data_IF_780170855414
#
_entry.id   IF_780170855414
#
_cell.length_a   1.000
_cell.length_b   1.000
_cell.length_c   1.000
_cell.angle_alpha   90.00
_cell.angle_beta   90.00
_cell.angle_gamma   90.00
#
_symmetry.space_group_name_H-M   'P 1'
#
loop_
_entity.id
_entity.type
_entity.pdbx_description
1 polymer ?
#
# COMPACT_ATOMS: atom_id res chain seq x y z
N UNK A 1 2.09 30.73 5.19
CA UNK A 1 3.10 30.00 4.33
C UNK A 1 1.68 29.46 3.19
N UNK A 2 1.77 30.08 2.07
CA UNK A 2 0.53 29.30 0.99
C UNK A 2 1.30 28.23 0.72
N UNK A 3 1.05 27.17 0.48
CA UNK A 3 1.86 25.85 0.04
C UNK A 3 1.41 26.24 -1.54
N UNK A 4 2.68 26.23 -2.21
CA UNK A 4 2.85 26.46 -3.95
C UNK A 4 2.45 25.23 -4.53
N UNK A 5 2.17 23.89 -4.06
CA UNK A 5 1.75 23.07 -4.46
C UNK A 5 0.53 22.77 -3.92
N UNK A 6 -0.72 22.35 -4.76
CA UNK A 6 -1.87 21.49 -3.99
C UNK A 6 -2.32 19.99 -4.52
N UNK A 7 -1.95 19.12 -3.29
CA UNK A 7 -1.57 17.80 -3.35
C UNK A 7 -3.16 17.29 -4.25
N UNK A 8 -3.66 16.50 -4.49
CA UNK A 8 -5.04 15.57 -4.80
C UNK A 8 -5.65 14.78 -3.03
N UNK A 9 -6.78 15.45 -2.84
CA UNK A 9 -7.29 15.55 -2.03
C UNK A 9 -7.85 13.80 -1.26
N UNK A 10 -7.71 12.96 -2.41
CA UNK A 10 -7.83 11.33 -2.32
C UNK A 10 -6.29 10.98 -1.64
N UNK A 11 -6.59 10.19 -0.62
CA UNK A 11 -6.01 9.12 0.35
C UNK A 11 -4.67 7.98 -0.51
N UNK A 12 -3.81 7.74 -0.61
CA UNK A 12 -3.22 6.60 -1.12
C UNK A 12 -3.77 5.06 -1.06
N UNK A 13 -3.77 4.53 -2.06
CA UNK A 13 -4.11 2.89 -2.11
C UNK A 13 -2.53 2.48 -1.99
N UNK A 14 -2.50 1.65 -0.32
CA UNK A 14 -1.41 0.68 -0.63
C UNK A 14 -1.81 -0.69 -0.36
N UNK A 15 -1.17 -1.44 -0.87
CA UNK A 15 -1.10 -2.58 -1.04
C UNK A 15 -0.06 -3.41 -0.57
N UNK A 16 0.33 -3.91 1.18
CA UNK A 16 1.55 -4.61 1.55
C UNK A 16 1.60 -6.00 1.74
N UNK A 17 1.99 -6.35 0.74
CA UNK A 17 2.08 -8.21 0.45
C UNK A 17 3.67 -8.79 1.13
N UNK A 18 3.93 -9.84 1.20
CA UNK A 18 5.07 -10.35 1.46
C UNK A 18 4.75 -11.92 2.11
N UNK A 19 6.25 -12.73 2.27
CA UNK A 19 5.59 -14.54 2.49
C UNK A 19 5.07 -14.17 4.01
N UNK A 20 4.41 -15.04 4.65
CA UNK A 20 3.96 -15.54 6.13
C UNK A 20 4.90 -15.76 7.05
N UNK A 21 5.11 -14.48 7.93
CA UNK A 21 6.25 -14.65 9.28
C UNK A 21 7.10 -13.64 8.74
N UNK A 22 7.05 -12.68 7.40
CA UNK A 22 8.28 -11.17 7.81
C UNK A 22 7.80 -10.57 8.26
N UNK A 23 6.48 -10.54 9.17
CA UNK A 23 6.15 -8.98 10.02
C UNK A 23 5.78 -7.86 9.49
N UNK A 24 4.80 -8.25 8.28
CA UNK A 24 4.00 -6.87 7.97
C UNK A 24 3.15 -6.73 8.80
N UNK A 25 2.38 -7.22 10.13
CA UNK A 25 1.55 -6.50 10.96
C UNK A 25 2.26 -6.21 11.98
N UNK A 26 3.19 -6.00 12.18
CA UNK A 26 4.24 -5.74 12.88
C UNK A 26 4.93 -4.48 12.35
N UNK A 27 5.21 -4.09 11.13
CA UNK A 27 5.34 -2.78 10.60
C UNK A 27 3.93 -1.71 10.24
N UNK A 28 2.83 -2.55 10.07
CA UNK A 28 1.52 -2.03 10.19
C UNK A 28 0.92 -1.19 11.50
N UNK A 29 1.41 -2.03 12.46
CA UNK A 29 1.03 -1.35 13.81
C UNK A 29 1.84 -0.53 14.20
N UNK A 30 3.26 -0.52 14.10
CA UNK A 30 4.33 0.73 14.26
C UNK A 30 3.66 1.93 13.63
N UNK A 31 3.58 1.58 12.51
CA UNK A 31 2.90 2.42 11.09
C UNK A 31 2.00 3.54 11.96
N UNK A 32 1.14 2.58 12.47
CA UNK A 32 -0.64 3.46 12.84
C UNK A 32 -0.33 4.44 13.87
N UNK A 33 0.89 3.95 14.92
CA UNK A 33 1.07 4.65 16.23
C UNK A 33 2.13 6.02 15.62
N UNK A 34 2.86 6.51 14.55
CA UNK A 34 3.50 7.31 13.85
C UNK A 34 2.21 8.39 12.70
N UNK A 35 1.06 7.60 12.22
CA UNK A 35 0.56 8.17 11.01
C UNK A 35 -0.81 7.93 11.74
N UNK A 36 -1.88 9.55 11.77
CA UNK A 36 -3.25 9.73 12.07
C UNK A 36 -4.15 9.42 11.19
N UNK A 37 -3.90 9.14 10.10
CA UNK A 37 -4.48 9.78 8.56
C UNK A 37 -5.04 8.04 7.73
N UNK A 38 -4.18 6.87 8.35
CA UNK A 38 -3.97 5.37 8.03
C UNK A 38 -5.31 5.04 8.34
N UNK A 39 -5.94 4.59 7.48
CA UNK A 39 -6.97 2.67 7.59
C UNK A 39 -6.55 1.60 7.53
N UNK A 40 -7.08 0.44 8.14
CA UNK A 40 -6.60 -0.49 7.27
C UNK A 40 -7.62 -1.06 6.81
N UNK A 41 -7.70 -1.72 5.89
CA UNK A 41 -9.05 -2.58 5.64
C UNK A 41 -9.49 -3.86 5.86
N UNK A 42 -10.39 -3.88 6.34
CA UNK A 42 -10.65 -5.13 6.66
C UNK A 42 -11.73 -6.02 5.57
N UNK A 43 -11.10 -6.92 5.60
CA UNK A 43 -11.27 -7.82 4.45
C UNK A 43 -12.21 -9.01 5.18
N UNK A 44 -13.50 -8.78 3.70
CA UNK A 44 -14.80 -10.10 4.47
C UNK A 44 -14.26 -11.52 4.02
N UNK A 45 -14.98 -12.58 4.71
CA UNK A 45 -14.97 -13.95 4.56
C UNK A 45 -16.26 -14.34 4.61
N UNK A 46 -16.31 -15.62 4.33
CA UNK A 46 -17.91 -16.63 4.64
C UNK A 46 -17.55 -17.36 5.33
N UNK A 47 -16.43 -17.71 6.35
CA UNK A 47 -15.82 -18.70 7.52
C UNK A 47 -16.60 -17.74 8.23
N UNK A 48 -16.95 -18.90 9.32
CA UNK A 48 -17.16 -18.55 10.95
C UNK A 48 -16.15 -17.69 11.07
N UNK A 49 -16.74 -16.94 12.48
CA UNK A 49 -15.26 -16.32 13.60
C UNK A 49 -15.01 -17.42 14.36
N UNK A 50 -13.43 -17.40 14.35
CA UNK A 50 -12.93 -18.38 15.44
C UNK A 50 -12.74 -17.71 16.98
N UNK A 51 -12.99 -18.02 17.92
CA UNK A 51 -12.91 -17.60 19.14
C UNK A 51 -13.15 -16.37 19.53
N UNK A 52 -12.41 -15.03 19.80
CA UNK A 52 -12.91 -14.25 19.84
C UNK A 52 -12.66 -13.12 18.93
N UNK A 53 -12.43 -13.70 17.63
CA UNK A 53 -12.99 -12.57 16.58
C UNK A 53 -14.65 -12.12 16.55
N UNK A 54 -14.56 -10.56 16.13
CA UNK A 54 -15.47 -9.79 16.44
C UNK A 54 -15.91 -9.11 14.58
N UNK A 55 -17.26 -9.16 13.92
CA UNK A 55 -17.22 -8.62 12.94
C UNK A 55 -16.88 -7.04 12.92
N UNK A 56 -16.20 -6.61 11.49
CA UNK A 56 -15.88 -5.66 11.44
C UNK A 56 -14.83 -5.03 12.32
N UNK A 57 -14.05 -6.09 12.72
CA UNK A 57 -12.51 -5.74 13.63
C UNK A 57 -12.03 -6.71 12.42
N UNK A 58 -11.82 -7.70 12.90
CA UNK A 58 -11.09 -9.05 12.91
C UNK A 58 -11.45 -9.16 10.88
N UNK A 59 -12.84 -9.32 10.70
CA UNK A 59 -13.43 -9.78 9.24
C UNK A 59 -14.74 -9.05 9.32
N UNK A 60 -15.16 -8.95 7.77
CA UNK A 60 -16.46 -8.73 8.23
C UNK A 60 -17.37 -10.53 7.35
N UNK A 61 -17.56 -10.69 8.62
CA UNK A 61 -18.27 -11.99 8.28
C UNK A 61 -19.86 -12.48 7.72
N UNK A 62 -19.49 -12.87 6.44
CA UNK A 62 -21.11 -13.09 5.70
C UNK A 62 -21.55 -14.31 5.48
N UNK A 63 -22.38 -14.78 5.05
CA UNK A 63 -22.87 -16.16 5.07
C UNK A 63 -21.94 -15.97 3.37
N UNK A 64 -22.16 -17.65 3.17
CA UNK A 64 -21.76 -17.80 1.97
C UNK A 64 -22.48 -17.27 0.72
N UNK A 65 -23.87 -17.10 0.48
CA UNK A 65 -24.92 -16.82 0.11
C UNK A 65 -24.73 -14.97 -0.17
N UNK A 66 -24.15 -14.48 0.99
CA UNK A 66 -24.20 -13.02 0.78
C UNK A 66 -22.75 -12.50 0.23
N UNK A 67 -21.68 -13.82 -0.02
CA UNK A 67 -20.60 -13.07 -0.61
C UNK A 67 -20.60 -13.47 -1.81
N UNK A 68 -21.43 -14.55 -2.50
CA UNK A 68 -21.26 -14.97 -3.77
C UNK A 68 -22.32 -13.77 -4.39
N UNK A 69 -23.65 -13.42 -3.62
CA UNK A 69 -24.18 -11.84 -4.12
C UNK A 69 -23.28 -10.75 -4.65
N UNK A 70 -22.29 -10.86 -3.55
CA UNK A 70 -21.45 -9.47 -3.29
C UNK A 70 -20.38 -9.63 -4.64
N UNK A 71 -20.09 -10.92 -4.75
CA UNK A 71 -18.85 -11.15 -6.16
C UNK A 71 -20.24 -10.95 -7.24
N UNK A 72 -21.00 -11.31 -7.79
CA UNK A 72 -22.23 -11.01 -8.70
C UNK A 72 -22.27 -9.39 -8.73
N UNK A 73 -22.49 -8.70 -7.95
CA UNK A 73 -22.26 -7.36 -8.00
C UNK A 73 -21.10 -6.39 -8.29
N UNK A 74 -19.72 -7.43 -8.22
CA UNK A 74 -18.72 -6.71 -8.72
C UNK A 74 -18.30 -5.75 -7.09
N UNK A 75 -18.35 -6.14 -5.69
CA UNK A 75 -18.25 -5.27 -4.38
C UNK A 75 -17.03 -5.58 -4.52
N UNK A 76 -16.24 -6.60 -4.53
CA UNK A 76 -15.12 -6.63 -4.43
C UNK A 76 -13.65 -6.55 -5.00
N UNK A 77 -13.00 -5.52 -4.55
CA UNK A 77 -12.00 -5.07 -5.49
C UNK A 77 -10.96 -6.75 -6.37
N UNK A 78 -11.32 -7.65 -4.93
CA UNK A 78 -10.47 -9.01 -5.26
C UNK A 78 -10.99 -9.56 -4.17
N UNK A 79 -10.78 -10.96 -4.76
CA UNK A 79 -11.33 -12.29 -4.01
C UNK A 79 -10.48 -13.47 -4.24
N UNK A 80 -10.66 -14.71 -3.03
CA UNK A 80 -10.40 -15.71 -3.53
C UNK A 80 -11.34 -16.80 -2.35
N UNK A 81 -11.07 -18.15 -3.08
CA UNK A 81 -11.68 -19.01 -2.16
C UNK A 81 -10.03 -19.90 -1.81
N UNK A 82 -10.25 -20.19 -0.49
CA UNK A 82 -9.30 -20.70 0.46
C UNK A 82 -9.62 -21.53 1.12
N UNK A 83 -9.82 -23.38 1.07
CA UNK A 83 -10.39 -24.20 2.72
C UNK A 83 -11.36 -24.12 2.69
N UNK A 84 -12.71 -24.14 1.24
CA UNK A 84 -13.59 -24.10 1.23
C UNK A 84 -14.41 -22.98 1.76
N UNK A 85 -14.01 -21.61 1.84
CA UNK A 85 -14.32 -20.27 2.38
C UNK A 85 -13.72 -18.83 0.97
N UNK A 86 -14.50 -17.85 1.16
CA UNK A 86 -13.95 -17.17 0.43
C UNK A 86 -13.58 -16.04 1.22
N UNK A 87 -12.54 -15.21 1.03
CA UNK A 87 -12.01 -13.98 1.30
C UNK A 87 -11.44 -13.11 0.37
N UNK A 88 -12.44 -11.78 0.28
CA UNK A 88 -12.31 -11.03 -0.64
C UNK A 88 -12.30 -9.27 0.16
N UNK A 89 -11.71 -8.47 -0.38
CA UNK A 89 -11.38 -6.80 -0.12
C UNK A 89 -12.26 -6.15 -0.57
N UNK A 90 -13.45 -5.27 -0.05
CA UNK A 90 -14.54 -4.76 0.06
C UNK A 90 -14.37 -3.15 -0.97
N UNK A 91 -14.76 -3.05 -1.97
CA UNK A 91 -14.95 -1.38 -2.18
C UNK A 91 -15.38 -0.40 -2.08
N UNK A 92 -16.73 -0.82 -1.36
CA UNK A 92 -17.03 0.15 -0.35
C UNK A 92 -16.32 1.15 0.39
N UNK A 93 -16.10 0.24 1.65
CA UNK A 93 -15.05 0.99 2.48
C UNK A 93 -13.68 1.83 2.11
N UNK A 94 -13.10 1.33 0.85
CA UNK A 94 -12.02 1.51 0.79
C UNK A 94 -11.99 2.52 0.17
N UNK A 95 -12.96 2.93 -0.77
CA UNK A 95 -13.40 4.17 -1.62
C UNK A 95 -14.03 5.36 -0.78
N UNK A 96 -14.72 4.92 0.15
CA UNK A 96 -14.98 5.99 1.51
C UNK A 96 -13.62 6.43 2.29
N UNK A 97 -13.06 5.93 2.68
CA UNK A 97 -11.79 6.28 3.24
C UNK A 97 -10.47 6.91 2.64
N UNK A 98 -10.88 6.50 1.18
CA UNK A 98 -9.73 7.18 -0.23
C UNK A 98 -10.38 8.70 -0.09
N UNK A 99 -11.95 8.80 -0.53
CA UNK A 99 -12.43 9.91 -0.95
C UNK A 99 -12.46 10.82 0.29
N UNK A 100 -12.17 10.67 1.55
CA UNK A 100 -12.01 11.01 2.97
C UNK A 100 -10.82 11.76 3.10
N UNK A 101 -9.74 11.43 2.17
CA UNK A 101 -8.27 11.96 2.33
C UNK A 101 -7.44 10.46 3.02
N UNK A 102 -8.17 10.16 3.92
CA UNK A 102 -7.28 8.63 4.53
C UNK A 102 -6.49 7.97 3.43
N UNK A 103 -5.18 7.57 4.12
CA UNK A 103 -4.64 6.73 3.12
C UNK A 103 -5.24 5.20 3.34
N UNK A 104 -5.52 4.38 2.61
CA UNK A 104 -5.74 3.17 2.95
C UNK A 104 -4.59 1.71 3.18
N UNK A 105 -4.24 0.79 3.70
CA UNK A 105 -3.24 0.16 3.65
C UNK A 105 -4.68 -1.68 3.31
N UNK A 106 -3.67 -2.69 2.48
CA UNK A 106 -4.75 -3.71 2.39
C UNK A 106 -3.37 -4.12 2.56
N UNK A 107 -3.61 -5.22 3.81
CA UNK A 107 -2.76 -6.46 4.24
C UNK A 107 -3.43 -6.99 3.09
N UNK A 108 -3.08 -8.38 2.22
CA UNK A 108 -3.24 -8.98 1.01
C UNK A 108 -1.87 -10.22 0.57
N UNK A 109 -2.84 -11.20 0.01
CA UNK A 109 -2.03 -12.42 0.21
C UNK A 109 -1.26 -11.77 -1.62
N UNK A 110 -0.36 -12.45 -1.70
CA UNK A 110 0.45 -12.08 -3.04
C UNK A 110 -0.54 -11.88 -4.39
N UNK A 111 -1.26 -13.21 -4.50
CA UNK A 111 -2.27 -13.37 -5.40
C UNK A 111 -3.25 -12.50 -5.65
N UNK A 112 -3.77 -11.62 -4.54
CA UNK A 112 -4.81 -10.91 -4.55
C UNK A 112 -4.20 -9.29 -4.83
N UNK A 113 -3.23 -9.35 -4.10
CA UNK A 113 -2.28 -7.99 -4.93
C UNK A 113 -2.42 -8.08 -6.23
N UNK A 114 -1.48 -8.78 -7.32
CA UNK A 114 -1.63 -8.78 -8.48
C UNK A 114 -2.36 -8.69 -8.97
N UNK A 115 -3.94 -8.95 -8.72
CA UNK A 115 -5.32 -8.94 -9.28
C UNK A 115 -5.66 -7.27 -9.57
N UNK A 116 -5.15 -6.97 -7.75
CA UNK A 116 -5.20 -5.15 -7.77
C UNK A 116 -4.89 -4.57 -8.86
N UNK A 117 -3.28 -5.19 -8.89
CA UNK A 117 -2.22 -4.32 -9.69
C UNK A 117 -2.99 -4.07 -11.16
N UNK A 118 -3.24 -5.32 -12.21
CA UNK A 118 -4.14 -5.71 -13.26
C UNK A 118 -5.24 -4.54 -13.06
N UNK A 119 -5.79 -4.00 -12.20
CA UNK A 119 -7.23 -3.28 -12.12
C UNK A 119 -6.41 -1.94 -11.72
N UNK A 120 -5.50 -1.67 -11.22
CA UNK A 120 -5.80 -0.11 -10.33
C UNK A 120 -4.34 0.35 -10.66
N UNK A 121 -3.64 1.01 -11.12
CA UNK A 121 -2.16 1.29 -11.49
C UNK A 121 -2.09 2.50 -10.65
N UNK A 122 -2.79 3.31 -10.25
CA UNK A 122 -2.32 4.21 -9.11
C UNK A 122 -1.74 3.72 -7.77
N UNK A 123 -1.95 2.59 -7.66
CA UNK A 123 -1.98 1.79 -6.00
C UNK A 123 0.05 1.56 -5.84
N UNK A 124 0.11 2.12 -4.61
CA UNK A 124 1.42 1.68 -3.75
C UNK A 124 1.37 0.30 -3.64
N UNK A 125 2.64 -0.23 -4.07
CA UNK A 125 2.78 -2.08 -3.83
C UNK A 125 4.20 -2.22 -3.03
N UNK A 126 3.78 -2.39 -1.94
CA UNK A 126 4.97 -2.71 -1.22
C UNK A 126 5.28 -4.04 -0.64
N UNK A 127 6.51 -5.13 -1.20
CA UNK A 127 7.03 -6.54 -0.62
C UNK A 127 7.94 -6.15 0.79
N UNK A 128 6.77 -6.87 1.41
CA UNK A 128 8.20 -7.29 2.71
C UNK A 128 8.38 -8.03 2.81
N UNK A 129 9.73 -8.47 2.83
CA UNK A 129 10.78 -9.36 3.20
C UNK A 129 11.39 -9.85 4.34
N UNK A 130 11.91 -10.81 4.42
CA UNK A 130 12.73 -11.08 5.80
C UNK A 130 14.25 -11.15 5.29
N UNK A 131 14.84 -10.46 6.31
CA UNK A 131 16.59 -10.13 5.88
C UNK A 131 17.16 -11.79 5.24
N UNK A 132 16.77 -12.95 5.95
CA UNK A 132 17.14 -14.08 5.06
C UNK A 132 16.02 -14.97 5.25
N UNK A 133 16.28 -16.05 4.35
CA UNK A 133 15.28 -17.24 4.45
C UNK A 133 15.58 -17.95 5.79
N UNK A 134 16.56 -18.16 6.11
CA UNK A 134 16.85 -18.77 7.68
C UNK A 134 15.79 -18.13 8.63
N UNK A 135 16.09 -16.66 8.45
CA UNK A 135 15.44 -15.67 9.54
C UNK A 135 14.21 -16.01 9.47
N UNK A 136 13.11 -16.26 8.14
CA UNK A 136 11.77 -16.61 8.00
C UNK A 136 11.68 -18.15 8.63
N UNK A 137 12.25 -19.00 8.56
CA UNK A 137 12.25 -20.17 8.64
C UNK A 137 12.10 -19.99 10.29
N UNK A 138 13.30 -19.14 10.85
CA UNK A 138 13.06 -19.35 12.22
C UNK A 138 12.02 -18.65 13.45
N UNK A 139 11.67 -17.36 12.08
CA UNK A 139 10.28 -16.91 12.74
C UNK A 139 8.69 -17.63 12.63
N UNK A 140 9.08 -18.99 11.85
CA UNK A 140 7.73 -19.62 11.70
C UNK A 140 7.71 -20.52 12.77
N UNK A 141 8.56 -21.12 12.68
CA UNK A 141 9.07 -22.06 14.08
C UNK A 141 8.58 -21.63 15.53
N UNK A 142 9.17 -19.81 15.39
CA UNK A 142 8.83 -19.54 16.98
C UNK A 142 7.44 -19.17 17.53
N UNK A 143 6.78 -19.38 16.32
CA UNK A 143 5.02 -19.09 16.57
C UNK A 143 4.71 -19.92 17.59
N UNK A 144 4.87 -21.21 17.20
CA UNK A 144 4.54 -22.32 18.29
C UNK A 144 3.04 -23.14 17.93
N UNK A 145 2.77 -22.69 16.81
CA UNK A 145 1.28 -22.40 16.89
C UNK A 145 0.94 -23.70 15.57
N UNK A 146 2.05 -24.17 14.75
CA UNK A 146 1.63 -24.90 13.69
C UNK A 146 2.56 -25.73 13.43
N UNK A 147 2.42 -27.34 13.08
CA UNK A 147 3.32 -28.56 13.39
C UNK A 147 4.27 -27.90 12.01
N UNK A 148 5.37 -29.13 12.21
CA UNK A 148 6.66 -29.14 11.31
C UNK A 148 5.82 -29.15 9.65
N UNK A 149 4.65 -30.25 9.06
CA UNK A 149 4.69 -30.13 7.38
C UNK A 149 3.94 -28.40 7.42
N UNK A 150 3.11 -27.82 7.95
CA UNK A 150 2.29 -27.09 7.92
C UNK A 150 3.45 -25.72 7.61
N UNK A 151 4.52 -25.62 8.62
CA UNK A 151 6.00 -24.83 8.39
C UNK A 151 6.65 -25.22 7.48
N UNK A 152 7.27 -26.32 6.84
CA UNK A 152 7.32 -26.66 5.65
C UNK A 152 6.66 -26.14 4.23
N UNK A 153 5.12 -26.44 4.10
CA UNK A 153 4.26 -25.69 3.16
C UNK A 153 4.58 -24.28 2.62
N UNK A 154 4.19 -23.44 4.53
CA UNK A 154 4.47 -22.20 4.42
C UNK A 154 5.84 -21.75 3.68
N UNK A 155 7.15 -22.55 4.27
CA UNK A 155 8.49 -21.85 3.68
C UNK A 155 9.08 -22.26 2.09
N UNK A 156 7.59 -23.41 1.75
CA UNK A 156 8.57 -23.34 0.17
C UNK A 156 7.56 -22.73 -0.18
N UNK A 157 6.37 -22.01 -0.07
CA UNK A 157 5.06 -21.13 -0.59
C UNK A 157 5.96 -19.48 -0.46
N UNK A 158 6.89 -19.69 0.60
CA UNK A 158 7.44 -18.19 1.14
C UNK A 158 8.34 -18.32 -0.34
N UNK A 159 8.91 -18.87 -1.13
CA UNK A 159 9.96 -19.15 -2.11
C UNK A 159 9.75 -18.51 -3.23
N UNK A 160 8.55 -19.19 -3.99
CA UNK A 160 7.42 -18.87 -5.07
C UNK A 160 6.76 -17.27 -4.60
N UNK A 161 6.52 -16.71 -3.39
CA UNK A 161 6.56 -16.23 -3.50
C UNK A 161 7.44 -14.28 -3.66
N UNK A 162 8.49 -14.80 -3.34
CA UNK A 162 10.08 -14.28 -3.68
C UNK A 162 9.78 -13.70 -4.99
N UNK A 163 9.58 -14.84 -5.68
CA UNK A 163 9.86 -14.81 -6.72
C UNK A 163 8.78 -13.70 -7.42
N UNK A 164 7.74 -12.75 -7.08
CA UNK A 164 7.02 -12.15 -7.54
C UNK A 164 7.29 -10.84 -6.99
N UNK A 165 8.40 -10.40 -6.78
CA UNK A 165 9.12 -8.84 -5.98
C UNK A 165 9.21 -7.97 -7.50
N UNK A 166 9.53 -8.58 -8.41
CA UNK A 166 9.72 -7.67 -9.60
C UNK A 166 8.36 -6.96 -9.82
N UNK A 167 7.37 -7.48 -9.67
CA UNK A 167 6.06 -7.09 -9.80
C UNK A 167 5.80 -5.93 -8.82
N UNK A 168 6.28 -5.55 -7.85
CA UNK A 168 6.02 -4.65 -6.82
C UNK A 168 6.97 -3.35 -7.07
N UNK A 169 6.09 -2.23 -6.50
CA UNK A 169 6.82 -0.81 -6.57
C UNK A 169 8.14 -0.95 -5.73
N UNK A 170 7.97 -1.24 -4.33
CA UNK A 170 8.77 -1.03 -3.53
C UNK A 170 9.44 -2.57 -2.93
N UNK A 171 10.50 -2.60 -2.21
CA UNK A 171 10.85 -3.75 -1.32
C UNK A 171 11.17 -3.37 -0.60
N UNK A 172 10.87 -4.05 1.06
CA UNK A 172 11.27 -3.81 2.25
C UNK A 172 11.61 -5.00 3.22
N UNK A 173 13.11 -4.81 3.84
CA UNK A 173 13.90 -5.97 3.91
C UNK A 173 13.66 -5.48 5.83
N UNK A 174 12.91 -6.66 6.22
CA UNK A 174 12.54 -6.25 8.02
C UNK A 174 13.52 -6.82 8.52
N UNK A 175 14.53 -6.25 8.71
CA UNK A 175 15.79 -6.58 9.51
C UNK A 175 15.50 -6.11 10.70
N UNK A 176 15.44 -5.17 10.78
CA UNK A 176 14.62 -4.07 12.48
C UNK A 176 13.69 -3.50 12.23
N UNK A 177 13.08 -3.57 12.98
CA UNK A 177 11.25 -3.35 12.59
C UNK A 177 11.46 -1.54 12.80
N UNK A 178 11.94 -0.82 13.37
CA UNK A 178 11.82 0.70 13.49
C UNK A 178 12.49 1.17 12.28
N UNK A 179 13.55 0.63 11.44
CA UNK A 179 14.28 0.87 10.34
C UNK A 179 13.15 0.40 9.05
N UNK A 180 12.59 -0.59 9.44
CA UNK A 180 11.59 -0.94 7.95
C UNK A 180 10.29 -0.14 8.30
N UNK A 181 9.44 0.09 9.36
CA UNK A 181 8.89 1.79 9.88
C UNK A 181 9.02 2.59 8.98
N UNK A 182 10.16 3.00 9.48
CA UNK A 182 10.76 4.47 8.65
C UNK A 182 10.73 4.28 7.56
N UNK A 183 11.22 3.29 6.32
CA UNK A 183 11.60 2.92 4.94
C UNK A 183 9.88 3.13 4.74
N UNK A 184 8.72 2.37 5.13
CA UNK A 184 7.64 2.55 4.51
C UNK A 184 7.27 3.61 4.86
N UNK A 185 7.13 4.45 5.85
CA UNK A 185 6.91 6.00 5.75
C UNK A 185 7.90 6.50 4.87
N UNK A 186 8.58 6.59 4.62
CA UNK A 186 9.17 7.55 3.71
C UNK A 186 8.82 7.19 1.97
N UNK A 187 8.46 6.00 2.16
CA UNK A 187 7.96 5.53 0.82
C UNK A 187 6.69 6.36 0.38
N UNK A 188 5.91 6.12 1.73
CA UNK A 188 4.50 6.69 1.39
C UNK A 188 4.56 8.65 1.90
N UNK A 189 5.17 9.28 2.18
CA UNK A 189 5.81 10.94 1.81
C UNK A 189 6.35 11.13 0.13
N UNK A 190 6.97 9.81 -0.48
CA UNK A 190 7.90 10.01 -1.72
C UNK A 190 6.85 10.11 -2.96
N UNK A 191 5.62 9.08 -2.36
CA UNK A 191 4.17 8.52 -3.36
C UNK A 191 3.73 10.14 -3.12
N UNK A 192 3.49 10.79 -1.82
CA UNK A 192 2.75 12.04 -2.56
C UNK A 192 3.18 12.89 -3.15
N UNK A 193 4.91 13.10 -3.06
CA UNK A 193 5.51 14.00 -3.78
C UNK A 193 5.50 13.87 -5.80
N UNK A 194 4.98 12.65 -6.03
CA UNK A 194 4.50 12.21 -7.44
C UNK A 194 4.28 13.12 -8.24
N UNK A 195 4.24 13.79 -9.41
CA UNK A 195 4.05 14.76 -9.90
C UNK A 195 2.42 14.34 -10.26
N UNK A 196 1.81 13.40 -11.03
CA UNK A 196 0.99 12.89 -10.96
C UNK A 196 -0.05 12.91 -9.82
N UNK A 197 0.39 12.98 -8.69
CA UNK A 197 -0.46 13.20 -7.41
C UNK A 197 -0.52 14.77 -6.98
N UNK A 198 -0.12 15.66 -8.26
CA UNK A 198 -0.01 16.87 -8.08
C UNK A 198 -1.00 17.65 -8.36
N UNK A 199 -2.22 18.48 -8.15
CA UNK A 199 -3.57 18.34 -8.65
C UNK A 199 -3.23 20.04 -9.22
N UNK A 200 -2.15 21.20 -8.54
CA UNK A 200 -2.11 22.23 -8.92
C UNK A 200 -0.86 22.51 -8.63
N UNK A 201 -0.47 23.39 -9.28
CA UNK A 201 1.16 24.29 -8.47
C UNK A 201 0.99 25.75 -8.71
N UNK A 202 1.18 26.22 -7.72
CA UNK A 202 0.50 27.71 -7.17
C UNK A 202 1.89 28.64 -7.55
N UNK A 203 1.71 29.62 -8.41
CA UNK A 203 2.83 30.57 -7.75
C UNK A 203 2.40 31.77 -7.56
N UNK A 204 2.32 32.32 -6.56
CA UNK A 204 1.51 33.57 -5.94
C UNK A 204 1.52 34.56 -6.73
N UNK A 205 0.72 35.79 -6.74
CA UNK A 205 0.83 37.12 -7.46
C UNK A 205 2.05 38.23 -7.54
N UNK A 206 3.07 37.49 -7.00
CA UNK A 206 4.43 38.19 -6.62
C UNK A 206 5.39 37.59 -7.62
N UNK A 207 5.40 36.07 -7.30
CA UNK A 207 6.27 35.32 -8.18
C UNK A 207 5.47 35.65 -9.70
N UNK A 208 4.40 35.48 -9.59
CA UNK A 208 3.89 35.48 -11.61
C UNK A 208 4.46 37.16 -11.95
N UNK A 209 5.03 38.25 -11.12
CA UNK A 209 4.70 39.68 -11.68
C UNK A 209 6.48 39.69 -11.83
N UNK A 210 7.29 38.50 -11.02
CA UNK A 210 8.64 38.22 -11.40
C UNK A 210 8.68 37.55 -12.71
N UNK A 211 7.83 36.31 -12.61
CA UNK A 211 8.37 35.62 -13.96
C UNK A 211 7.93 36.80 -15.48
N UNK A 212 7.00 37.74 -15.42
CA UNK A 212 6.77 38.39 -16.58
C UNK A 212 7.67 39.26 -16.64
N UNK A 213 8.42 39.72 -15.69
CA UNK A 213 9.32 40.92 -15.71
C UNK A 213 10.75 40.48 -16.24
N UNK A 214 10.58 39.00 -15.80
CA UNK A 214 12.36 37.85 -15.81
C UNK A 214 11.99 37.53 -17.55
N UNK A 215 10.34 37.63 -18.10
CA UNK A 215 10.56 37.42 -19.80
C UNK A 215 10.41 38.19 -20.51
N UNK A 216 10.31 39.58 -19.78
CA UNK A 216 10.17 40.97 -20.73
C UNK A 216 11.57 41.34 -20.86
N UNK A 217 12.97 40.84 -19.79
CA UNK A 217 14.09 41.42 -19.84
C UNK A 217 14.81 40.39 -20.92
N UNK A 218 13.82 39.02 -21.19
CA UNK A 218 14.96 38.15 -21.90
C UNK A 218 14.61 38.65 -23.37
N UNK A 219 13.48 38.84 -23.67
CA UNK A 219 12.99 39.28 -24.90
C UNK A 219 13.68 40.62 -25.43
N UNK A 220 14.85 41.45 -24.92
CA UNK A 220 15.32 42.23 -24.50
C UNK A 220 17.00 42.06 -24.44
N UNK A 221 16.96 40.72 -24.81
CA UNK A 221 19.04 40.02 -24.68
C UNK A 221 19.23 39.61 -25.90
N UNK A 222 19.95 40.75 -26.09
CA UNK A 222 20.99 40.61 -27.48
C UNK A 222 21.86 39.33 -27.15
N UNK A 223 21.67 38.28 -27.72
CA UNK A 223 22.51 36.75 -28.32
C UNK A 223 23.87 37.18 -28.49
N UNK A 224 23.94 39.20 -29.78
CA UNK A 224 25.17 39.32 -30.20
C UNK A 224 26.31 39.50 -29.32
N UNK A 225 26.05 39.76 -27.96
CA UNK A 225 27.02 39.80 -26.75
C UNK A 225 27.32 38.81 -26.03
N UNK A 226 26.71 37.35 -26.37
CA UNK A 226 27.61 36.18 -25.58
C UNK A 226 29.02 35.80 -26.33
N UNK A 227 30.19 36.54 -25.13
CA UNK A 227 31.49 35.73 -25.90
C UNK A 227 31.76 34.60 -25.16
N UNK A 228 31.15 33.53 -25.91
CA UNK A 228 31.82 32.06 -24.98
C UNK A 228 33.43 31.67 -25.08
N UNK A 229 33.54 32.08 -23.41
CA UNK A 229 35.07 32.04 -23.31
C UNK A 229 35.04 30.41 -23.23
#
# INVERSE_FOLDING_TARGET
MDNMVKTKKQGLLIVISGPSGCGKNSIINELLKIRNNIWVSISCTSREPRGEEKNGINYYFLSKEEFERDIKNDEFLEYAEYSGNYYGTPKKYIKEHLDNGEDVILEIEIQGALKIKEKLDETVFIFIMPPTMNELKRRLINRKTDSLEKIEKRFKRAYEEINEIPKYNYVVVNDDLDKAVKKVDAILEAERCRVDRIEEVYLDSKEERIHEALLDDVKDFDNSKIEIK
#
